data_IF_044097828897
#
_entry.id   IF_044097828897
#
_cell.length_a   1.000
_cell.length_b   1.000
_cell.length_c   1.000
_cell.angle_alpha   90.00
_cell.angle_beta   90.00
_cell.angle_gamma   90.00
#
_symmetry.space_group_name_H-M   'P 1'
#
loop_
_entity.id
_entity.type
_entity.pdbx_description
1 polymer ?
#
# COMPACT_ATOMS: atom_id res chain seq x y z
N UNK A 1 4.56 -46.29 -4.56
CA UNK A 1 3.53 -45.75 -4.54
C UNK A 1 3.35 -44.36 -4.07
N UNK A 2 3.99 -43.76 -3.41
CA UNK A 2 3.45 -42.26 -2.97
C UNK A 2 4.12 -40.86 -4.07
N UNK A 3 4.50 -40.91 -5.15
CA UNK A 3 5.20 -39.44 -5.92
C UNK A 3 3.47 -39.11 -6.42
N UNK A 4 2.17 -39.50 -6.77
CA UNK A 4 1.07 -39.41 -7.55
C UNK A 4 0.08 -38.31 -6.71
N UNK A 5 0.08 -38.44 -5.50
CA UNK A 5 -0.65 -37.81 -4.65
C UNK A 5 0.25 -36.88 -3.97
N UNK A 6 1.68 -36.48 -4.38
CA UNK A 6 2.25 -35.29 -3.76
C UNK A 6 2.36 -34.01 -5.15
N UNK A 7 1.98 -34.83 -6.79
CA UNK A 7 2.16 -33.92 -7.58
C UNK A 7 0.36 -33.35 -8.22
N UNK A 8 -0.51 -34.52 -7.12
CA UNK A 8 -1.43 -33.81 -7.47
C UNK A 8 -2.06 -32.73 -6.32
N UNK A 9 -1.23 -32.66 -5.06
CA UNK A 9 -1.27 -31.90 -3.90
C UNK A 9 -0.59 -30.47 -4.08
N UNK A 10 0.48 -30.42 -5.12
CA UNK A 10 1.39 -29.51 -5.61
C UNK A 10 0.71 -28.72 -6.81
N UNK A 11 -0.05 -29.63 -7.29
CA UNK A 11 -0.93 -28.68 -8.44
C UNK A 11 -2.23 -28.10 -8.36
N UNK A 12 -3.29 -28.71 -6.72
CA UNK A 12 -3.80 -27.82 -5.62
C UNK A 12 -3.18 -26.57 -4.94
N UNK A 13 -2.40 -26.81 -4.95
CA UNK A 13 -1.78 -25.28 -4.40
C UNK A 13 -0.93 -24.43 -4.89
N UNK A 14 -0.33 -24.90 -6.22
CA UNK A 14 -0.42 -23.75 -7.28
C UNK A 14 -1.38 -23.52 -7.88
N UNK A 15 -2.91 -23.96 -8.04
CA UNK A 15 -4.22 -23.52 -8.29
C UNK A 15 -4.81 -21.87 -6.88
N UNK A 16 -4.49 -23.04 -5.88
CA UNK A 16 -5.25 -22.27 -4.72
C UNK A 16 -4.09 -20.86 -4.62
N UNK A 17 -3.04 -20.79 -4.98
CA UNK A 17 -1.62 -19.46 -5.14
C UNK A 17 -2.59 -18.73 -6.05
N UNK A 18 -2.63 -19.55 -7.44
CA UNK A 18 -2.94 -18.26 -8.18
C UNK A 18 -4.53 -17.88 -8.22
N UNK A 19 -5.29 -18.67 -7.30
CA UNK A 19 -6.41 -17.89 -7.05
C UNK A 19 -6.76 -17.12 -6.30
N UNK A 20 -5.83 -16.90 -5.33
CA UNK A 20 -5.70 -15.84 -4.39
C UNK A 20 -5.09 -14.58 -4.35
N UNK A 21 -4.24 -14.63 -5.49
CA UNK A 21 -3.27 -13.88 -6.57
C UNK A 21 -4.39 -12.95 -7.12
N UNK A 22 -5.34 -13.86 -8.34
CA UNK A 22 -6.32 -12.99 -8.49
C UNK A 22 -7.78 -12.69 -7.72
N UNK A 23 -7.84 -13.09 -6.75
CA UNK A 23 -8.79 -12.26 -6.41
C UNK A 23 -8.14 -11.18 -5.26
N UNK A 24 -7.16 -10.96 -4.75
CA UNK A 24 -6.24 -9.74 -4.38
C UNK A 24 -6.72 -8.71 -5.22
N UNK A 25 -6.85 -8.31 -6.25
CA UNK A 25 -7.23 -7.16 -7.23
C UNK A 25 -8.88 -6.63 -7.16
N UNK A 26 -9.43 -7.76 -6.59
CA UNK A 26 -10.92 -7.13 -6.53
C UNK A 26 -11.20 -6.53 -4.95
N UNK A 27 -10.52 -5.35 -4.90
CA UNK A 27 -11.05 -4.31 -3.75
C UNK A 27 -10.61 -4.56 -2.59
N UNK A 28 -9.62 -5.25 -2.13
CA UNK A 28 -9.13 -5.75 -0.63
C UNK A 28 -8.86 -4.32 -0.08
N UNK A 29 -9.87 -3.79 0.82
CA UNK A 29 -9.23 -2.61 1.68
C UNK A 29 -8.27 -2.48 2.49
N UNK A 30 -8.44 -1.38 2.90
CA UNK A 30 -7.39 -1.61 4.24
C UNK A 30 -7.83 -1.92 5.23
N UNK A 31 -9.16 -1.92 5.65
CA UNK A 31 -9.60 -2.75 6.72
C UNK A 31 -9.70 -3.86 6.62
N UNK A 32 -9.76 -4.71 5.24
CA UNK A 32 -9.33 -6.45 5.10
C UNK A 32 -8.10 -6.37 5.22
N UNK A 33 -6.94 -5.44 4.75
CA UNK A 33 -6.05 -6.21 5.22
C UNK A 33 -5.40 -6.19 6.80
N UNK A 34 -5.75 -4.74 6.94
CA UNK A 34 -5.45 -4.50 8.55
C UNK A 34 -5.96 -5.80 9.48
N UNK A 35 -7.22 -6.35 9.52
CA UNK A 35 -8.13 -7.63 9.47
C UNK A 35 -7.08 -8.75 9.56
N UNK A 36 -7.01 -9.17 8.33
CA UNK A 36 -5.90 -9.74 8.62
C UNK A 36 -4.33 -10.23 8.79
N UNK A 37 -3.77 -8.75 8.62
CA UNK A 37 -2.48 -9.18 9.28
C UNK A 37 -2.71 -8.86 10.76
N UNK A 38 -3.50 -8.01 11.30
CA UNK A 38 -3.52 -7.82 12.70
C UNK A 38 -4.17 -9.33 13.13
N UNK A 39 -4.72 -9.97 12.57
CA UNK A 39 -5.43 -11.08 12.86
C UNK A 39 -4.46 -12.47 13.07
N UNK A 40 -3.48 -12.13 11.71
CA UNK A 40 -2.15 -13.15 11.82
C UNK A 40 -1.03 -12.99 12.55
N UNK A 41 -0.84 -11.63 13.33
CA UNK A 41 0.14 -10.91 14.01
C UNK A 41 -0.49 -11.40 15.86
N UNK A 42 -1.63 -11.13 15.88
CA UNK A 42 -2.26 -11.08 17.48
C UNK A 42 -2.50 -12.95 17.23
N UNK A 43 -2.79 -13.70 16.40
CA UNK A 43 -2.53 -15.31 16.10
C UNK A 43 -1.59 -16.22 16.43
N UNK A 44 -0.71 -15.21 16.12
CA UNK A 44 1.23 -15.81 16.70
C UNK A 44 1.85 -15.42 17.46
N UNK A 45 1.26 -14.06 18.51
CA UNK A 45 1.59 -13.85 19.46
C UNK A 45 0.33 -14.21 20.66
N UNK A 46 -0.54 -14.45 20.36
CA UNK A 46 -1.62 -15.09 20.86
C UNK A 46 -1.04 -16.81 21.44
N UNK A 47 -0.64 -17.68 20.46
CA UNK A 47 -0.25 -18.84 20.36
C UNK A 47 1.13 -18.73 21.53
N UNK A 48 1.87 -18.28 21.13
CA UNK A 48 2.92 -17.81 21.99
C UNK A 48 2.73 -18.20 23.59
N UNK A 49 2.16 -16.98 23.92
CA UNK A 49 1.61 -16.49 25.26
C UNK A 49 0.36 -17.64 25.93
N UNK A 50 -0.70 -18.14 25.32
CA UNK A 50 -1.14 -19.04 25.49
C UNK A 50 -0.99 -20.32 25.68
N UNK A 51 0.11 -20.60 24.61
CA UNK A 51 1.34 -22.22 25.22
C UNK A 51 1.81 -22.26 26.30
N UNK A 52 2.17 -20.77 26.88
CA UNK A 52 2.78 -20.27 28.33
C UNK A 52 1.74 -20.62 29.27
N UNK A 53 0.54 -20.13 29.14
CA UNK A 53 -0.51 -20.12 30.25
C UNK A 53 -1.57 -22.18 30.14
N UNK A 54 -0.79 -23.02 28.82
CA UNK A 54 -1.33 -24.24 29.00
C UNK A 54 -2.24 -23.90 28.04
N UNK A 55 -3.20 -23.43 27.21
CA UNK A 55 -4.09 -23.21 26.15
C UNK A 55 -3.64 -22.23 25.26
N UNK A 56 -3.00 -22.99 24.04
CA UNK A 56 -2.51 -22.26 22.60
C UNK A 56 -3.30 -22.07 21.81
N UNK A 57 -4.85 -22.88 21.89
CA UNK A 57 -6.05 -22.32 21.20
C UNK A 57 -6.41 -21.46 21.35
N UNK A 58 -6.83 -21.49 22.67
CA UNK A 58 -7.55 -19.99 23.68
C UNK A 58 -6.83 -18.99 22.73
N UNK A 59 -5.44 -18.72 23.79
CA UNK A 59 -4.87 -17.09 23.28
C UNK A 59 -4.47 -17.44 22.06
N UNK A 60 -4.11 -17.77 20.62
CA UNK A 60 -4.32 -17.91 19.14
C UNK A 60 -5.93 -17.49 18.89
N UNK A 61 -6.78 -17.58 19.02
CA UNK A 61 -8.03 -17.33 19.01
C UNK A 61 -8.45 -16.18 19.34
N UNK A 62 -7.88 -15.64 20.31
CA UNK A 62 -8.36 -14.21 21.74
C UNK A 62 -7.37 -13.12 20.34
N UNK A 63 -6.43 -13.49 20.37
CA UNK A 63 -4.97 -12.86 20.06
C UNK A 63 -5.25 -12.47 18.32
N UNK A 64 -5.61 -13.58 17.71
CA UNK A 64 -6.61 -13.20 16.10
C UNK A 64 -7.79 -12.55 16.50
N UNK A 65 -8.37 -12.92 16.88
CA UNK A 65 -9.97 -12.16 17.17
C UNK A 65 -9.64 -10.61 17.18
N UNK A 66 -8.69 -10.00 18.43
CA UNK A 66 -9.04 -8.81 19.08
C UNK A 66 -7.77 -7.98 18.04
N UNK A 67 -6.75 -8.63 17.44
CA UNK A 67 -5.70 -8.09 16.13
C UNK A 67 -6.49 -7.90 14.91
N UNK A 68 -7.37 -9.07 14.25
CA UNK A 68 -8.19 -8.84 14.01
C UNK A 68 -9.41 -7.50 13.90
N UNK A 69 -10.08 -7.34 14.52
CA UNK A 69 -10.64 -6.15 15.13
C UNK A 69 -9.92 -4.74 15.10
N UNK A 70 -9.35 -4.56 15.60
CA UNK A 70 -8.09 -3.37 15.88
C UNK A 70 -7.60 -3.21 14.27
N UNK A 71 -7.21 -4.45 13.72
CA UNK A 71 -6.26 -3.87 12.57
C UNK A 71 -7.55 -3.32 11.46
N UNK A 72 -8.85 -4.03 11.62
CA UNK A 72 -9.68 -3.54 10.66
C UNK A 72 -10.33 -2.15 10.77
N UNK A 73 -10.55 -1.89 12.24
CA UNK A 73 -10.72 -0.11 12.49
C UNK A 73 -9.89 1.09 12.09
N UNK A 74 -8.69 0.41 12.22
CA UNK A 74 -7.28 0.76 11.91
C UNK A 74 -7.85 1.40 10.63
N UNK A 75 -7.85 -0.28 9.38
CA UNK A 75 -7.56 0.26 8.11
C UNK A 75 -8.93 0.92 8.13
N UNK A 76 -10.11 0.85 8.10
CA UNK A 76 -11.65 1.71 7.55
C UNK A 76 -10.56 3.42 7.77
N UNK A 77 -10.49 3.72 8.74
CA UNK A 77 -9.91 5.00 8.88
C UNK A 77 -9.15 5.36 7.46
N UNK A 78 -7.75 4.63 7.49
CA UNK A 78 -6.94 4.75 6.18
C UNK A 78 -7.70 4.44 4.60
N UNK A 79 -9.11 3.71 4.72
CA UNK A 79 -9.60 3.70 3.30
C UNK A 79 -10.54 4.94 3.51
N UNK A 80 -10.93 5.57 4.39
CA UNK A 80 -11.34 6.97 4.34
C UNK A 80 -10.53 7.99 4.26
N UNK A 81 -8.92 8.20 4.54
CA UNK A 81 -8.22 9.04 4.27
C UNK A 81 -8.04 8.91 2.65
N UNK A 82 -7.55 7.48 2.37
CA UNK A 82 -7.36 7.59 0.73
C UNK A 82 -8.28 7.83 -0.10
N UNK A 83 -9.95 7.73 0.09
CA UNK A 83 -10.78 8.02 -0.38
C UNK A 83 -10.82 9.80 -0.16
N UNK A 84 -11.08 10.38 0.62
CA UNK A 84 -10.63 11.78 0.41
C UNK A 84 -9.73 12.25 0.01
N UNK A 85 -8.16 11.54 -0.24
CA UNK A 85 -6.72 12.09 -0.66
C UNK A 85 -6.92 11.71 -2.49
N UNK A 86 -7.71 10.56 -2.76
CA UNK A 86 -8.15 10.68 -4.52
C UNK A 86 -8.99 11.67 -4.73
N UNK A 87 -10.50 12.20 -3.48
CA UNK A 87 -11.00 12.92 -4.15
C UNK A 87 -10.28 14.32 -4.07
N UNK A 88 -9.26 14.52 -3.26
CA UNK A 88 -8.41 15.89 -3.67
C UNK A 88 -7.57 16.11 -4.70
N UNK A 89 -6.89 14.94 -4.53
CA UNK A 89 -5.84 15.02 -5.85
C UNK A 89 -6.84 15.27 -7.60
N UNK A 90 -8.51 14.91 -7.48
CA UNK A 90 -8.93 14.31 -8.43
C UNK A 90 -9.48 15.84 -8.69
N UNK A 91 -9.56 16.47 -7.97
CA UNK A 91 -10.21 18.27 -7.76
C UNK A 91 -9.13 19.27 -8.63
N UNK A 92 -7.35 18.52 -7.70
CA UNK A 92 -6.18 19.42 -8.17
C UNK A 92 -6.21 18.91 -8.99
N UNK A 93 -5.72 17.49 -9.89
CA UNK A 93 -5.87 17.01 -11.67
C UNK A 93 -7.00 17.66 -12.73
N UNK A 94 -7.91 18.50 -11.94
CA UNK A 94 -8.53 19.68 -13.14
C UNK A 94 -7.32 20.39 -13.54
N UNK A 95 -6.41 20.89 -12.84
CA UNK A 95 -5.47 21.71 -13.50
C UNK A 95 -4.29 20.65 -13.69
N UNK A 96 -4.15 20.25 -14.96
CA UNK A 96 -2.96 19.48 -15.62
C UNK A 96 -2.02 20.30 -15.12
N UNK A 97 -1.06 19.13 -13.62
CA UNK A 97 0.04 19.83 -13.40
C UNK A 97 0.83 18.69 -14.77
N UNK A 98 1.64 19.07 -15.79
CA UNK A 98 2.03 18.39 -16.52
C UNK A 98 3.21 17.37 -15.71
N UNK A 99 3.02 16.10 -15.04
CA UNK A 99 3.76 15.58 -14.85
C UNK A 99 4.89 15.30 -16.25
N UNK A 100 5.41 16.45 -16.44
CA UNK A 100 6.00 16.31 -17.85
C UNK A 100 6.38 18.16 -17.82
N UNK A 101 7.87 18.22 -17.59
CA UNK A 101 9.21 19.23 -18.24
C UNK A 101 9.17 20.60 -17.84
N UNK A 102 9.97 20.97 -17.15
CA UNK A 102 10.19 22.28 -16.66
C UNK A 102 9.90 23.34 -17.35
N UNK A 103 9.09 24.40 -17.76
CA UNK A 103 9.01 25.30 -18.70
C UNK A 103 9.77 26.20 -18.36
N UNK A 104 9.95 27.38 -18.78
CA UNK A 104 11.43 28.12 -18.90
C UNK A 104 10.21 29.85 -17.65
N UNK A 105 8.82 29.79 -18.15
CA UNK A 105 7.72 30.33 -17.21
C UNK A 105 8.27 29.93 -15.79
N UNK A 106 7.94 28.60 -15.40
CA UNK A 106 7.57 28.13 -14.08
C UNK A 106 9.61 28.64 -13.82
N UNK A 107 10.81 27.99 -14.34
CA UNK A 107 11.87 29.00 -14.12
C UNK A 107 11.77 30.51 -13.54
N UNK A 108 11.44 31.17 -14.23
CA UNK A 108 10.95 32.39 -13.61
C UNK A 108 10.29 32.78 -12.30
N UNK A 109 9.43 32.01 -12.26
CA UNK A 109 8.40 32.19 -11.66
C UNK A 109 9.02 31.28 -9.87
N UNK A 110 9.95 30.71 -10.35
CA UNK A 110 10.59 30.32 -9.39
C UNK A 110 11.88 30.98 -8.62
N UNK A 111 12.59 31.52 -9.41
CA UNK A 111 13.60 32.74 -9.21
C UNK A 111 12.62 33.76 -8.81
N UNK A 112 11.56 34.00 -8.86
CA UNK A 112 11.00 35.76 -8.23
C UNK A 112 10.71 35.25 -6.82
N UNK A 113 9.93 33.62 -6.47
CA UNK A 113 9.79 33.71 -5.24
C UNK A 113 11.08 33.36 -5.04
N UNK A 114 11.78 33.44 -4.84
CA UNK A 114 13.64 33.26 -4.02
C UNK A 114 13.45 32.10 -3.57
N UNK A 115 13.05 30.72 -4.66
CA UNK A 115 13.96 29.64 -4.36
C UNK A 115 15.24 29.72 -4.60
N UNK A 116 15.72 28.57 -3.54
CA UNK A 116 16.74 28.43 -3.92
C UNK A 116 17.32 27.68 -5.29
N UNK A 117 18.69 28.00 -5.44
CA UNK A 117 19.02 27.44 -7.14
C UNK A 117 19.20 26.20 -6.92
N UNK A 118 19.39 25.30 -6.00
CA UNK A 118 19.83 24.12 -5.67
C UNK A 118 18.27 23.33 -5.98
N UNK A 119 16.89 23.71 -5.48
CA UNK A 119 16.07 23.00 -5.23
C UNK A 119 15.30 23.34 -6.54
N UNK A 120 15.88 24.43 -7.78
CA UNK A 120 15.50 24.86 -8.96
C UNK A 120 16.14 23.50 -9.51
N UNK A 121 17.42 23.61 -9.65
CA UNK A 121 17.89 22.73 -10.50
C UNK A 121 17.96 20.82 -10.37
N UNK A 122 17.39 20.73 -8.64
CA UNK A 122 16.88 19.78 -8.50
C UNK A 122 15.61 19.54 -9.51
N UNK A 123 14.84 20.36 -8.98
CA UNK A 123 13.23 20.30 -9.97
C UNK A 123 13.57 20.01 -11.44
N UNK A 124 14.49 20.68 -12.32
CA UNK A 124 14.80 20.46 -13.36
C UNK A 124 15.49 18.88 -13.77
N UNK A 125 16.29 17.76 -12.97
CA UNK A 125 16.97 17.01 -12.78
C UNK A 125 15.53 16.43 -12.84
N UNK A 126 15.20 15.90 -12.28
CA UNK A 126 13.82 15.35 -11.43
C UNK A 126 13.00 15.20 -12.48
N UNK A 127 12.15 16.26 -13.46
CA UNK A 127 11.48 16.69 -14.46
C UNK A 127 12.11 16.87 -16.17
N UNK A 128 12.59 17.20 -16.07
CA UNK A 128 13.08 17.30 -17.39
C UNK A 128 13.21 19.04 -18.28
N UNK A 129 13.20 19.22 -19.23
CA UNK A 129 12.91 20.48 -19.72
C UNK A 129 12.35 20.53 -21.03
N UNK A 130 11.40 21.55 -21.56
CA UNK A 130 10.50 20.84 -22.70
C UNK A 130 11.26 21.69 -23.88
N UNK A 131 11.77 22.87 -23.14
CA UNK A 131 12.77 23.63 -24.46
C UNK A 131 13.73 24.35 -24.13
N UNK A 132 14.73 24.44 -24.48
CA UNK A 132 15.95 25.60 -24.29
C UNK A 132 15.96 26.48 -24.54
N UNK A 133 17.17 27.80 -23.83
CA UNK A 133 16.53 28.97 -23.62
C UNK A 133 17.18 29.24 -25.12
N UNK A 134 16.89 29.57 -26.03
CA UNK A 134 16.89 29.86 -27.55
C UNK A 134 17.61 31.53 -27.56
N UNK A 135 18.74 31.86 -27.51
CA UNK A 135 19.45 33.09 -27.85
C UNK A 135 18.81 33.97 -28.70
#
# INVERSE_FOLDING_TARGET
MMPIRVIAAFRHLVGISLLVILCSGCASTHADRGALFGGLLGAGTGAIVGNAAGNTLAGTAIGAGVGALAGSAIGDSLDEMEARNRALIAQQMGRDIPRGQVTFEDVIAMTQANVSEELIVNHIRVNGMTRPPTS
#
